data_IF_336811487255
#
_entry.id   IF_336811487255
#
_cell.length_a   1.000
_cell.length_b   1.000
_cell.length_c   1.000
_cell.angle_alpha   90.00
_cell.angle_beta   90.00
_cell.angle_gamma   90.00
#
_symmetry.space_group_name_H-M   'P 1'
#
loop_
_entity.id
_entity.type
_entity.pdbx_description
1 polymer ?
#
# COMPACT_ATOMS: atom_id res chain seq x y z
N UNK A 1 6.22 -1.06 25.46
CA UNK A 1 4.89 -1.76 25.10
C UNK A 1 4.55 -0.54 25.57
N UNK A 2 3.05 -0.14 24.39
CA UNK A 2 1.92 0.48 24.66
C UNK A 2 0.61 -0.09 24.39
N UNK A 3 -0.28 -0.29 24.82
CA UNK A 3 -1.62 -1.03 24.63
C UNK A 3 -2.62 0.13 24.78
N UNK A 4 -3.41 -0.44 23.44
CA UNK A 4 -4.70 0.29 23.52
C UNK A 4 -5.99 -0.69 23.28
N UNK A 5 -6.56 -0.37 23.47
CA UNK A 5 -8.03 -1.24 23.19
C UNK A 5 -8.24 -2.33 22.05
N UNK A 6 -7.62 -1.39 20.58
CA UNK A 6 -7.47 -2.14 19.96
C UNK A 6 -6.33 -2.88 18.82
N UNK A 7 -5.34 -2.18 19.82
CA UNK A 7 -4.12 -2.98 19.40
C UNK A 7 -2.78 -2.41 20.17
N UNK A 8 -1.67 -3.28 19.94
CA UNK A 8 -0.90 -3.00 20.96
C UNK A 8 0.77 -2.59 19.71
N UNK A 9 1.60 -1.70 19.98
CA UNK A 9 2.72 -1.38 19.95
C UNK A 9 3.91 -1.81 20.43
N UNK A 10 5.03 -2.53 20.29
CA UNK A 10 5.73 -3.13 20.42
C UNK A 10 6.90 -2.31 19.65
N UNK A 11 7.43 -0.73 20.13
CA UNK A 11 8.13 -0.16 19.58
C UNK A 11 9.96 -0.57 19.79
N UNK A 12 11.10 -0.65 19.71
CA UNK A 12 11.97 -1.46 19.70
C UNK A 12 12.97 -0.64 18.50
N UNK A 13 14.52 0.17 18.83
CA UNK A 13 15.03 0.14 18.57
C UNK A 13 16.15 -0.95 18.02
N UNK A 14 15.88 -2.11 18.25
CA UNK A 14 16.83 -3.29 18.07
C UNK A 14 16.06 -3.92 16.76
N UNK A 15 14.99 -3.17 15.89
CA UNK A 15 14.71 -3.16 14.76
C UNK A 15 15.22 -2.17 13.70
N UNK A 16 15.48 -1.40 14.44
CA UNK A 16 16.43 -0.33 13.72
C UNK A 16 17.35 -1.31 12.90
N UNK A 17 18.09 -1.55 13.49
CA UNK A 17 19.69 -2.57 13.24
C UNK A 17 19.45 -3.48 12.48
N UNK A 18 18.15 -4.36 12.30
CA UNK A 18 17.80 -5.51 11.48
C UNK A 18 17.69 -4.37 9.96
N UNK A 19 16.96 -3.09 10.02
CA UNK A 19 16.98 -2.68 8.58
C UNK A 19 17.86 -1.89 7.82
N UNK A 20 18.90 -1.34 9.09
CA UNK A 20 20.41 -1.26 8.76
C UNK A 20 21.19 -2.40 8.07
N UNK A 21 21.47 -3.04 8.55
CA UNK A 21 21.70 -4.32 7.81
C UNK A 21 21.19 -4.99 6.60
N UNK A 22 20.04 -5.16 6.53
CA UNK A 22 19.51 -5.03 5.02
C UNK A 22 20.01 -4.32 4.30
N UNK A 23 19.79 -2.88 4.76
CA UNK A 23 20.15 -1.35 3.95
C UNK A 23 21.45 -1.68 3.78
N UNK A 24 22.40 -1.65 4.16
CA UNK A 24 23.99 -2.15 3.97
C UNK A 24 23.90 -3.09 3.38
N UNK A 25 23.78 -4.32 3.70
CA UNK A 25 24.01 -5.27 2.81
C UNK A 25 24.24 -5.57 1.12
N UNK A 26 23.27 -4.39 0.59
CA UNK A 26 23.39 -4.03 -0.48
C UNK A 26 22.83 -2.90 -1.38
N UNK A 27 23.19 -1.86 -0.82
CA UNK A 27 23.31 -0.41 -1.20
C UNK A 27 22.59 0.24 -2.91
N UNK A 28 23.28 -0.49 -3.39
CA UNK A 28 23.61 -0.19 -4.89
C UNK A 28 21.98 -1.10 -5.60
N UNK A 29 21.93 -2.35 -4.58
CA UNK A 29 20.43 -3.12 -4.91
C UNK A 29 19.41 -2.15 -4.54
N UNK A 30 19.15 -1.87 -3.57
CA UNK A 30 18.19 -1.06 -3.03
C UNK A 30 17.56 0.85 -3.79
N UNK A 31 19.30 1.12 -3.95
CA UNK A 31 18.68 2.72 -4.85
C UNK A 31 18.30 1.89 -6.03
N UNK A 32 18.35 1.00 -6.71
CA UNK A 32 18.13 0.21 -7.86
C UNK A 32 16.52 -0.25 -7.91
N UNK A 33 16.00 -0.35 -6.63
CA UNK A 33 14.49 -0.45 -6.43
C UNK A 33 13.66 0.62 -5.86
N UNK A 34 14.53 1.64 -5.34
CA UNK A 34 14.06 3.08 -5.00
C UNK A 34 13.91 3.82 -6.69
N UNK A 35 14.46 3.53 -7.49
CA UNK A 35 14.55 4.24 -8.90
C UNK A 35 13.41 3.51 -9.16
N UNK A 36 13.09 2.09 -9.76
CA UNK A 36 12.13 1.54 -10.03
C UNK A 36 10.67 1.85 -9.11
N UNK A 37 10.54 1.88 -7.75
CA UNK A 37 9.44 2.83 -7.26
C UNK A 37 8.98 3.75 -7.60
N UNK A 38 10.02 4.84 -7.48
CA UNK A 38 9.46 5.97 -8.44
C UNK A 38 8.95 6.18 -9.83
N UNK A 39 9.64 5.51 -10.92
CA UNK A 39 9.35 5.09 -11.82
C UNK A 39 7.89 4.06 -11.93
N UNK A 40 7.50 3.52 -11.67
CA UNK A 40 6.20 2.76 -11.31
C UNK A 40 5.24 3.39 -10.56
N UNK A 41 5.89 3.91 -9.45
CA UNK A 41 4.12 5.40 -9.29
C UNK A 41 3.31 5.67 -10.15
N UNK A 42 4.05 7.19 -11.45
CA UNK A 42 2.95 7.07 -12.09
C UNK A 42 1.93 6.45 -12.69
N UNK A 43 2.38 5.29 -12.82
CA UNK A 43 2.16 4.15 -13.91
C UNK A 43 1.00 3.58 -13.12
N UNK A 44 1.46 3.31 -11.90
CA UNK A 44 0.02 3.01 -10.75
C UNK A 44 -0.97 3.74 -10.27
N UNK A 45 -0.71 4.87 -10.27
CA UNK A 45 -1.37 6.30 -10.06
C UNK A 45 -2.42 6.66 -11.48
N UNK A 46 -1.87 6.57 -12.52
CA UNK A 46 -2.77 6.65 -13.87
C UNK A 46 -3.87 5.48 -13.61
N UNK A 47 -2.73 4.29 -13.53
CA UNK A 47 -4.06 2.83 -13.59
C UNK A 47 -5.62 2.53 -13.04
N UNK A 48 -4.97 2.91 -11.58
CA UNK A 48 -5.97 3.22 -10.06
C UNK A 48 -6.74 4.12 -10.98
N UNK A 49 -6.84 5.61 -11.29
CA UNK A 49 -7.32 6.48 -11.32
C UNK A 49 -7.99 6.17 -12.86
N UNK A 50 -7.60 5.24 -13.91
CA UNK A 50 -8.24 4.52 -15.54
C UNK A 50 -9.57 3.65 -15.06
N UNK A 51 -9.08 3.00 -13.92
CA UNK A 51 -10.22 2.15 -13.33
C UNK A 51 -10.86 2.68 -12.99
N UNK A 52 -10.97 3.45 -11.62
CA UNK A 52 -11.97 4.14 -11.08
C UNK A 52 -13.16 5.41 -11.90
N UNK A 53 -12.43 5.70 -13.08
CA UNK A 53 -12.90 6.35 -13.97
C UNK A 53 -13.83 5.80 -15.02
N UNK A 54 -13.53 4.59 -15.36
CA UNK A 54 -14.04 3.81 -16.13
C UNK A 54 -15.43 3.08 -15.52
N UNK A 55 -15.18 3.26 -14.30
CA UNK A 55 -16.30 2.03 -13.33
C UNK A 55 -17.20 3.34 -13.22
N UNK A 56 -16.59 4.34 -12.63
CA UNK A 56 -17.64 5.84 -12.73
C UNK A 56 -18.74 5.59 -13.97
N UNK A 57 -17.96 5.46 -15.20
CA UNK A 57 -18.63 5.92 -16.58
C UNK A 57 -19.69 4.47 -16.50
N UNK A 58 -19.50 3.25 -16.26
CA UNK A 58 -19.85 2.24 -16.47
C UNK A 58 -21.12 2.32 -15.53
N UNK A 59 -21.39 2.80 -14.37
CA UNK A 59 -22.28 2.99 -13.70
C UNK A 59 -23.67 3.74 -14.32
N UNK A 60 -23.22 4.88 -15.18
CA UNK A 60 -24.29 5.21 -16.11
C UNK A 60 -24.54 5.07 -17.23
N UNK A 61 -23.60 3.86 -17.97
CA UNK A 61 -23.81 4.16 -19.52
C UNK A 61 -23.97 2.37 -19.77
N UNK A 62 -23.33 1.26 -18.76
CA UNK A 62 -23.23 -0.17 -19.13
C UNK A 62 -23.35 -0.77 -17.58
N UNK A 63 -24.60 0.01 -16.67
CA UNK A 63 -24.61 -0.64 -15.53
C UNK A 63 -23.77 -2.22 -15.13
N UNK A 64 -24.16 -3.51 -16.05
CA UNK A 64 -24.54 -4.33 -16.14
C UNK A 64 -22.97 -5.24 -16.40
N UNK A 65 -21.90 -3.85 -16.50
CA UNK A 65 -20.50 -3.67 -16.99
C UNK A 65 -19.51 -3.44 -15.63
N UNK A 66 -20.21 -2.47 -14.96
CA UNK A 66 -19.55 -2.19 -13.60
C UNK A 66 -19.16 -3.11 -12.69
N UNK A 67 -17.81 -3.03 -12.24
CA UNK A 67 -17.91 -3.57 -11.22
C UNK A 67 -17.67 -3.18 -9.81
N UNK A 68 -18.00 -4.04 -9.06
CA UNK A 68 -18.21 -3.32 -7.53
C UNK A 68 -16.89 -3.05 -6.49
N UNK A 69 -16.99 -2.34 -5.98
CA UNK A 69 -16.20 -1.78 -5.67
C UNK A 69 -16.67 -1.78 -3.40
N UNK A 70 -15.86 -2.88 -3.13
CA UNK A 70 -16.43 -3.10 -1.78
C UNK A 70 -15.70 -3.11 -0.83
N UNK A 71 -16.01 -2.74 0.20
CA UNK A 71 -15.07 -2.19 1.72
C UNK A 71 -14.52 -3.88 2.14
N UNK A 72 -13.59 -3.80 2.46
CA UNK A 72 -12.88 -5.09 3.00
C UNK A 72 -13.32 -4.91 4.66
N UNK A 73 -15.00 -5.95 4.98
CA UNK A 73 -15.08 -6.06 6.15
C UNK A 73 -14.82 -7.55 6.14
N UNK A 74 -13.69 -8.10 7.41
CA UNK A 74 -14.15 -9.38 8.17
C UNK A 74 -15.62 -9.73 8.47
N UNK A 75 -15.78 -11.35 7.70
CA UNK A 75 -16.90 -12.02 8.34
C UNK A 75 -17.92 -11.17 7.36
N UNK A 76 -18.23 -10.10 6.79
CA UNK A 76 -19.36 -9.22 6.02
C UNK A 76 -19.01 -9.90 4.20
N UNK A 77 -17.73 -9.02 4.41
CA UNK A 77 -17.45 -9.37 2.74
C UNK A 77 -16.05 -10.29 2.45
N UNK A 78 -15.73 -10.06 3.71
CA UNK A 78 -14.50 -11.65 3.62
C UNK A 78 -15.09 -12.58 4.07
N UNK A 79 -15.20 -13.72 3.69
CA UNK A 79 -16.02 -15.15 3.78
C UNK A 79 -15.11 -15.49 5.38
N UNK A 80 -15.77 -15.72 6.12
CA UNK A 80 -15.32 -16.77 7.46
C UNK A 80 -14.03 -17.53 7.25
N UNK A 81 -14.43 -18.48 6.33
CA UNK A 81 -12.87 -19.33 5.69
C UNK A 81 -12.06 -18.96 4.84
N UNK A 82 -11.82 -17.72 4.60
CA UNK A 82 -10.60 -17.54 4.30
C UNK A 82 -10.02 -16.20 5.35
N UNK A 83 -10.58 -15.75 6.60
CA UNK A 83 -9.98 -15.24 7.50
C UNK A 83 -8.53 -15.56 8.39
N UNK A 84 -8.68 -16.48 8.39
CA UNK A 84 -7.08 -16.83 8.89
C UNK A 84 -5.88 -16.31 7.79
N UNK A 85 -6.02 -16.63 6.51
CA UNK A 85 -5.20 -16.15 5.64
C UNK A 85 -5.39 -14.52 5.09
N UNK A 86 -6.45 -14.27 4.92
CA UNK A 86 -6.31 -12.82 5.16
C UNK A 86 -5.75 -11.67 5.75
N UNK A 87 -5.70 -12.14 7.24
CA UNK A 87 -5.23 -11.45 8.25
C UNK A 87 -3.86 -11.97 7.93
N UNK A 88 -3.04 -13.08 7.98
CA UNK A 88 -1.56 -13.59 7.97
C UNK A 88 -0.95 -12.35 6.20
N UNK A 89 -2.14 -12.72 5.20
CA UNK A 89 -1.43 -11.82 4.33
C UNK A 89 -1.43 -10.57 4.26
N UNK A 90 -2.29 -9.53 4.87
CA UNK A 90 -2.16 -8.47 5.16
C UNK A 90 -1.17 -8.20 6.30
N UNK A 91 -1.04 -8.96 7.23
CA UNK A 91 -0.10 -8.10 8.27
C UNK A 91 1.63 -8.36 7.61
N UNK A 92 1.15 -9.80 6.65
CA UNK A 92 2.93 -9.81 5.64
C UNK A 92 3.18 -8.42 5.06
N UNK A 93 1.80 -8.06 4.68
CA UNK A 93 2.32 -7.15 2.95
C UNK A 93 2.82 -5.85 3.94
N UNK A 94 1.67 -5.30 5.14
CA UNK A 94 2.18 -4.54 6.17
C UNK A 94 3.30 -4.01 6.34
N UNK A 95 3.72 -5.15 6.91
CA UNK A 95 4.93 -5.57 7.60
C UNK A 95 6.22 -5.20 6.30
N UNK A 96 5.94 -5.52 5.31
CA UNK A 96 7.13 -5.86 4.01
C UNK A 96 7.28 -4.08 3.37
N UNK A 97 5.73 -3.55 3.30
CA UNK A 97 5.24 -2.09 2.76
C UNK A 97 6.48 -1.31 4.28
N UNK A 98 6.10 -1.02 5.40
CA UNK A 98 6.75 -0.73 6.21
C UNK A 98 8.28 -0.70 6.32
N UNK A 99 8.81 -2.44 6.30
CA UNK A 99 10.30 -2.55 6.31
C UNK A 99 11.03 -1.73 4.77
N UNK A 100 10.18 -1.96 3.92
CA UNK A 100 10.60 -1.05 2.56
C UNK A 100 10.91 0.43 2.73
N UNK A 101 9.81 1.22 3.02
CA UNK A 101 10.37 3.03 3.72
C UNK A 101 11.64 2.68 4.77
N UNK A 102 11.62 2.26 5.65
CA UNK A 102 12.71 1.99 6.47
C UNK A 102 14.25 2.04 5.85
N UNK A 103 14.45 1.11 4.80
CA UNK A 103 15.49 0.35 4.41
C UNK A 103 15.55 1.25 3.62
N UNK A 104 14.67 2.08 2.59
CA UNK A 104 15.30 3.02 1.61
C UNK A 104 15.40 4.33 2.35
N UNK A 105 15.05 4.62 3.82
CA UNK A 105 15.31 5.82 4.70
C UNK A 105 16.86 5.40 4.79
N UNK A 106 17.31 4.05 5.17
CA UNK A 106 18.79 4.11 5.38
C UNK A 106 19.66 4.47 4.06
N UNK A 107 18.86 3.98 3.06
CA UNK A 107 19.84 4.11 1.91
C UNK A 107 20.23 5.28 1.87
N UNK A 108 19.50 6.73 1.61
CA UNK A 108 19.39 7.28 1.59
C UNK A 108 19.80 8.30 2.84
N UNK A 109 20.27 7.89 3.63
CA UNK A 109 20.89 8.55 4.81
C UNK A 109 19.87 9.46 5.73
N UNK A 110 18.82 8.73 5.71
CA UNK A 110 17.86 9.78 6.52
C UNK A 110 17.74 8.74 7.55
N UNK A 111 17.65 9.53 8.94
CA UNK A 111 17.65 8.40 10.37
C UNK A 111 16.71 7.76 10.73
N UNK A 112 16.51 6.74 11.24
CA UNK A 112 15.41 5.99 11.90
C UNK A 112 15.10 6.23 13.36
N UNK A 113 14.15 6.81 13.78
CA UNK A 113 13.71 7.51 15.27
C UNK A 113 13.42 6.16 16.32
N UNK A 114 12.49 5.21 15.45
CA UNK A 114 11.90 3.92 15.96
C UNK A 114 11.35 3.33 15.06
N UNK A 115 11.35 2.29 15.31
CA UNK A 115 10.52 1.02 14.66
C UNK A 115 9.89 -0.07 15.29
N UNK A 116 8.65 -0.44 15.09
CA UNK A 116 7.40 -1.16 15.92
C UNK A 116 6.88 -2.30 15.34
N UNK A 117 6.90 -3.00 15.74
CA UNK A 117 5.58 -4.17 15.50
C UNK A 117 4.13 -3.84 15.98
N UNK A 118 3.31 -3.87 15.11
CA UNK A 118 1.82 -3.17 15.72
C UNK A 118 1.39 -4.79 15.66
N UNK A 119 0.71 -5.08 16.84
CA UNK A 119 -0.26 -6.22 16.72
C UNK A 119 -1.70 -5.77 17.11
N UNK A 120 -2.53 -5.39 15.87
CA UNK A 120 -3.69 -5.49 16.26
C UNK A 120 -4.80 -6.68 16.59
N UNK A 121 -5.73 -6.52 16.98
CA UNK A 121 -6.93 -7.49 17.72
C UNK A 121 -6.91 -9.07 16.41
N UNK A 122 -6.82 -8.34 15.08
CA UNK A 122 -6.78 -9.33 13.88
C UNK A 122 -5.55 -9.49 13.34
N UNK A 123 -5.07 -8.90 13.34
CA UNK A 123 -3.54 -8.42 12.26
C UNK A 123 -2.55 -8.33 13.10
N UNK A 124 -1.40 -8.41 12.16
CA UNK A 124 0.00 -7.78 12.84
C UNK A 124 0.47 -6.83 11.80
N UNK A 125 1.68 -5.84 11.94
CA UNK A 125 2.07 -5.29 10.72
C UNK A 125 3.22 -4.75 11.43
N UNK A 126 3.88 -4.04 10.66
CA UNK A 126 5.33 -3.08 11.22
C UNK A 126 4.80 -1.64 11.59
N UNK A 127 5.56 -0.76 11.31
CA UNK A 127 5.53 0.81 11.47
C UNK A 127 7.25 1.10 11.31
N UNK A 128 7.64 2.21 10.73
CA UNK A 128 8.32 2.96 10.69
C UNK A 128 8.46 3.99 10.76
N UNK A 129 9.12 4.91 12.05
CA UNK A 129 9.28 6.27 11.95
C UNK A 129 10.52 7.03 11.75
N UNK A 130 11.09 7.18 10.46
CA UNK A 130 11.69 8.30 9.74
C UNK A 130 11.81 9.78 10.88
N UNK A 131 12.99 10.19 10.90
CA UNK A 131 13.06 11.38 11.43
C UNK A 131 12.86 12.20 10.24
N UNK A 132 11.86 12.92 10.49
CA UNK A 132 10.53 13.92 9.36
C UNK A 132 11.73 14.92 8.82
N UNK A 133 12.48 15.90 9.98
CA UNK A 133 12.63 16.80 9.53
C UNK A 133 13.75 16.57 8.34
N UNK A 134 14.73 15.56 9.04
CA UNK A 134 15.71 14.65 8.04
C UNK A 134 15.09 14.77 6.71
N UNK A 135 13.82 14.11 6.92
CA UNK A 135 13.44 13.62 5.45
C UNK A 135 12.66 14.62 4.54
N UNK A 136 11.77 15.46 5.41
CA UNK A 136 11.44 17.20 4.52
C UNK A 136 12.79 17.74 4.05
N UNK A 137 13.65 17.64 4.58
CA UNK A 137 15.06 18.50 4.28
C UNK A 137 15.97 17.80 2.86
N UNK A 138 15.77 16.57 2.32
CA UNK A 138 16.21 15.89 1.92
C UNK A 138 16.25 16.22 0.61
N UNK A 139 16.63 15.61 -0.63
CA UNK A 139 16.58 16.30 -1.91
C UNK A 139 15.10 15.27 -2.36
N UNK A 140 14.52 15.79 -3.58
CA UNK A 140 13.31 15.28 -3.77
C UNK A 140 13.19 14.01 -4.46
N UNK A 141 14.58 13.40 -4.74
CA UNK A 141 14.33 12.40 -5.45
C UNK A 141 14.51 11.10 -4.41
N UNK A 142 15.79 11.34 -3.22
CA UNK A 142 15.45 10.52 -2.08
C UNK A 142 14.29 10.91 -1.58
N UNK A 143 13.06 11.06 -1.35
CA UNK A 143 12.28 11.82 -0.59
C UNK A 143 10.97 10.74 -1.44
N UNK A 144 11.19 10.66 -2.97
CA UNK A 144 10.66 10.35 -4.22
C UNK A 144 10.96 8.62 -3.55
N UNK A 145 11.68 8.49 -3.37
CA UNK A 145 12.23 6.77 -2.89
C UNK A 145 11.81 6.23 -1.94
N UNK A 146 11.86 7.14 -1.26
CA UNK A 146 11.44 6.82 0.21
C UNK A 146 9.67 6.28 0.23
N UNK A 147 9.17 7.48 -0.28
CA UNK A 147 7.75 7.47 -0.46
C UNK A 147 6.63 6.00 -1.37
N UNK A 148 8.07 5.71 -2.38
CA UNK A 148 7.89 4.96 -3.31
C UNK A 148 7.93 3.53 -2.95
N UNK A 149 8.66 3.15 -1.97
CA UNK A 149 9.05 2.16 -1.79
C UNK A 149 8.46 1.20 -1.19
N UNK A 150 7.37 1.20 0.09
CA UNK A 150 6.30 0.53 0.25
C UNK A 150 5.54 -0.04 -1.09
N UNK A 151 4.64 1.34 -1.92
CA UNK A 151 4.24 0.47 -2.41
C UNK A 151 4.73 0.15 -4.24
N UNK A 152 5.76 -0.16 -3.70
CA UNK A 152 6.85 -0.76 -4.83
C UNK A 152 6.75 -2.17 -4.43
N UNK A 153 7.24 -1.96 -3.12
CA UNK A 153 7.50 -3.95 -2.89
C UNK A 153 5.93 -4.68 -2.83
N UNK A 154 4.85 -4.07 -2.49
CA UNK A 154 3.77 -4.60 -2.35
C UNK A 154 3.14 -4.75 -4.18
N UNK A 155 3.64 -4.16 -4.69
CA UNK A 155 3.98 -4.44 -6.51
C UNK A 155 4.46 -6.11 -6.71
N UNK A 156 5.83 -5.87 -6.23
CA UNK A 156 6.47 -6.86 -6.39
C UNK A 156 5.91 -8.03 -5.50
N UNK A 157 5.68 -7.68 -4.22
CA UNK A 157 5.37 -9.34 -3.52
C UNK A 157 3.78 -9.94 -4.19
N UNK A 158 2.79 -9.02 -4.53
CA UNK A 158 1.84 -8.99 -5.75
C UNK A 158 1.81 -10.04 -6.55
N UNK A 159 2.52 -9.52 -7.27
CA UNK A 159 3.19 -9.98 -8.83
C UNK A 159 3.95 -11.37 -8.58
N UNK A 160 4.52 -11.17 -7.65
CA UNK A 160 5.66 -13.16 -7.14
C UNK A 160 4.38 -13.73 -6.34
N UNK A 161 3.29 -13.47 -6.20
CA UNK A 161 2.49 -14.17 -5.62
C UNK A 161 1.19 -15.02 -6.19
N UNK A 162 1.12 -13.94 -7.51
CA UNK A 162 0.56 -13.95 -8.61
C UNK A 162 0.61 -14.92 -9.84
N UNK A 163 2.25 -15.10 -9.98
CA UNK A 163 2.90 -16.11 -10.70
C UNK A 163 2.79 -17.30 -10.65
N UNK A 164 3.02 -17.86 -9.48
CA UNK A 164 2.82 -18.95 -9.12
C UNK A 164 1.42 -19.35 -9.53
N UNK A 165 0.52 -18.81 -8.52
CA UNK A 165 -1.29 -18.63 -8.93
C UNK A 165 -1.68 -18.67 -10.19
N UNK A 166 -0.94 -18.38 -11.27
CA UNK A 166 -1.78 -18.68 -12.85
C UNK A 166 -1.06 -19.80 -13.31
N UNK A 167 -0.03 -19.95 -12.96
CA UNK A 167 1.19 -21.63 -13.81
C UNK A 167 0.49 -22.82 -12.95
N UNK A 168 0.46 -22.50 -11.37
CA UNK A 168 -0.06 -23.81 -10.70
C UNK A 168 -1.00 -24.13 -10.20
N UNK A 169 -2.08 -23.12 -10.28
CA UNK A 169 -3.29 -23.09 -9.57
C UNK A 169 -4.17 -24.36 -9.17
N UNK A 170 -4.54 -24.86 -10.55
CA UNK A 170 -5.11 -26.15 -10.45
C UNK A 170 -4.65 -27.34 -9.84
N UNK A 171 -3.36 -26.93 -8.97
CA UNK A 171 -2.80 -28.24 -8.42
C UNK A 171 -2.28 -27.89 -7.11
N UNK A 172 -2.81 -26.65 -6.86
CA UNK A 172 -1.84 -26.65 -5.75
C UNK A 172 -3.21 -26.95 -4.52
N UNK A 173 -2.45 -27.64 -3.28
CA UNK A 173 -3.87 -27.39 -2.28
C UNK A 173 -4.17 -26.09 -1.39
N UNK A 174 -5.80 -26.44 -1.59
CA UNK A 174 -6.65 -25.09 -1.05
C UNK A 174 -5.78 -24.16 -0.09
N UNK A 175 -5.22 -24.52 1.26
CA UNK A 175 -4.75 -23.80 2.28
C UNK A 175 -3.30 -22.37 1.13
N UNK A 176 -2.45 -22.95 0.28
CA UNK A 176 -1.69 -22.29 -0.36
C UNK A 176 -2.57 -21.74 -1.37
N UNK A 177 -3.72 -21.71 -1.91
CA UNK A 177 -4.20 -20.94 -3.05
C UNK A 177 -4.72 -20.18 -2.18
N UNK A 178 -6.01 -20.26 -1.24
CA UNK A 178 -5.95 -19.05 -0.28
C UNK A 178 -5.27 -17.79 -0.09
N UNK A 179 -4.13 -18.24 0.46
CA UNK A 179 -3.14 -17.81 1.25
C UNK A 179 -2.52 -16.64 -0.05
N UNK A 180 -2.39 -17.31 -1.15
CA UNK A 180 -1.44 -16.78 -2.73
C UNK A 180 -2.59 -16.01 -3.02
N UNK A 181 -3.88 -15.89 -3.08
CA UNK A 181 -4.66 -15.56 -3.39
C UNK A 181 -5.17 -14.21 -2.66
N UNK A 182 -5.01 -14.44 -1.00
CA UNK A 182 -4.90 -13.11 -0.36
C UNK A 182 -3.77 -11.92 -0.52
N UNK A 183 -2.65 -12.78 -0.52
CA UNK A 183 -1.38 -11.93 -0.83
C UNK A 183 -1.23 -11.17 -2.07
N UNK A 184 -1.78 -11.66 -2.90
CA UNK A 184 -1.73 -10.83 -4.84
C UNK A 184 -2.72 -10.09 -4.45
N UNK A 185 -4.19 -10.23 -4.17
CA UNK A 185 -5.12 -9.36 -4.13
C UNK A 185 -4.85 -8.61 -3.24
N UNK A 186 -4.52 -8.57 -1.86
CA UNK A 186 -4.78 -7.50 -1.13
C UNK A 186 -3.40 -6.60 -1.44
N UNK A 187 -1.76 -7.47 -1.91
CA UNK A 187 -0.76 -6.65 -2.42
C UNK A 187 -0.98 -5.71 -3.75
N UNK A 188 -1.26 -5.82 -4.55
CA UNK A 188 -1.56 -5.15 -5.40
C UNK A 188 -2.70 -3.94 -5.44
N UNK A 189 -3.47 -4.39 -4.44
CA UNK A 189 -4.49 -3.29 -4.21
C UNK A 189 -4.28 -2.43 -3.50
N UNK A 190 -3.03 -2.37 -2.95
CA UNK A 190 -2.55 -2.01 -1.47
C UNK A 190 -1.62 -1.22 -1.82
N UNK A 191 -0.41 -1.50 -3.07
CA UNK A 191 0.22 -0.56 -3.70
C UNK A 191 -0.57 0.41 -4.60
N UNK A 192 -1.50 -0.15 -5.32
CA UNK A 192 -2.59 1.15 -6.25
C UNK A 192 -3.28 2.36 -5.57
N UNK A 193 -3.62 1.21 -4.27
CA UNK A 193 -4.48 2.74 -3.73
C UNK A 193 -3.50 3.45 -2.68
N UNK A 194 -2.59 3.02 -1.94
CA UNK A 194 -1.43 3.78 -1.38
C UNK A 194 -0.66 4.95 -2.41
N UNK A 195 -0.70 4.85 -3.88
CA UNK A 195 -0.37 5.47 -4.94
C UNK A 195 -1.46 6.98 -5.65
N UNK A 196 -2.29 6.54 -4.44
CA UNK A 196 -3.49 7.78 -4.70
C UNK A 196 -2.74 9.04 -4.26
N UNK A 197 -3.13 9.94 -4.70
CA UNK A 197 -2.87 11.39 -4.04
C UNK A 197 -3.97 11.82 -3.25
N UNK A 198 -4.59 10.82 -1.91
CA UNK A 198 -5.28 11.29 -1.20
C UNK A 198 -4.48 11.17 0.14
N UNK A 199 -4.52 12.70 1.24
CA UNK A 199 -3.83 12.20 3.09
C UNK A 199 -4.39 10.96 3.43
N UNK A 200 -3.62 10.34 4.05
CA UNK A 200 -2.60 10.50 4.05
C UNK A 200 -1.60 9.39 3.56
N UNK A 201 -1.07 8.69 2.04
CA UNK A 201 -1.37 7.61 1.08
C UNK A 201 0.29 8.20 1.12
N UNK A 202 0.67 7.37 0.51
CA UNK A 202 1.96 7.78 -0.21
C UNK A 202 2.12 8.15 -1.10
N UNK A 203 1.03 8.49 -1.80
CA UNK A 203 1.71 8.79 -2.96
C UNK A 203 0.55 10.69 -3.42
N UNK A 204 0.17 11.12 -2.39
CA UNK A 204 -0.32 12.25 -1.21
C UNK A 204 1.07 12.72 -1.34
N UNK A 205 1.95 12.30 -0.47
CA UNK A 205 3.40 13.00 -0.57
C UNK A 205 4.55 13.20 -1.42
N UNK A 206 4.34 11.99 -2.43
CA UNK A 206 4.88 12.28 -3.52
C UNK A 206 4.57 13.27 -4.57
N UNK A 207 3.31 13.69 -4.26
CA UNK A 207 2.53 14.88 -5.17
C UNK A 207 2.86 16.31 -4.42
N UNK A 208 2.70 16.38 -3.00
CA UNK A 208 3.45 17.15 -2.29
C UNK A 208 4.52 17.78 -2.58
N UNK A 209 5.47 16.88 -2.49
CA UNK A 209 7.09 16.93 -3.24
C UNK A 209 7.03 17.61 -4.24
N UNK A 210 6.31 17.18 -5.51
CA UNK A 210 6.31 17.94 -6.57
C UNK A 210 5.55 19.35 -6.85
N UNK A 211 4.25 19.43 -5.95
CA UNK A 211 4.00 20.96 -5.63
C UNK A 211 4.52 21.54 -5.08
N UNK A 212 5.03 21.15 -3.98
CA UNK A 212 6.31 22.58 -3.18
C UNK A 212 7.45 22.41 -4.47
N UNK A 213 8.02 21.76 -5.11
CA UNK A 213 8.94 22.17 -5.93
C UNK A 213 8.67 22.72 -7.16
N UNK A 214 7.16 23.07 -7.07
CA UNK A 214 6.63 23.70 -8.59
C UNK A 214 6.10 24.90 -7.93
N UNK A 215 5.81 25.43 -6.32
CA UNK A 215 5.17 26.61 -6.20
C UNK A 215 3.91 26.57 -6.26
N UNK A 216 3.09 24.83 -6.29
CA UNK A 216 1.77 24.86 -6.60
C UNK A 216 0.81 24.13 -5.30
N UNK A 217 1.12 25.03 -4.49
CA UNK A 217 0.23 24.39 -3.21
C UNK A 217 -1.18 23.69 -3.27
N UNK A 218 -1.74 24.07 -3.83
CA UNK A 218 -3.19 23.85 -4.05
C UNK A 218 -3.56 23.03 -5.23
N UNK A 219 -2.35 22.33 -5.91
CA UNK A 219 -2.25 21.00 -6.46
C UNK A 219 -2.70 20.04 -5.93
N UNK A 220 -1.67 19.81 -4.52
CA UNK A 220 -2.16 18.30 -3.71
C UNK A 220 -3.62 18.32 -3.16
N UNK A 221 -4.05 19.60 -2.31
CA UNK A 221 -5.31 19.88 -2.06
C UNK A 221 -6.29 19.29 -2.68
N UNK A 222 -6.64 20.00 -3.75
CA UNK A 222 -7.15 19.75 -5.41
C UNK A 222 -7.32 18.16 -5.66
N UNK A 223 -6.40 18.05 -6.06
CA UNK A 223 -6.06 16.48 -6.13
C UNK A 223 -6.85 15.51 -5.02
N UNK A 224 -6.29 15.41 -3.55
CA UNK A 224 -6.84 15.18 -2.52
C UNK A 224 -8.74 15.16 -2.59
N UNK A 225 -8.96 15.88 -2.67
CA UNK A 225 -10.42 16.62 -3.02
C UNK A 225 -11.29 15.92 -4.51
N UNK A 226 -10.73 16.02 -5.93
CA UNK A 226 -10.89 15.23 -6.48
C UNK A 226 -11.12 13.29 -6.53
N UNK A 227 -9.57 12.78 -5.87
CA UNK A 227 -9.99 11.81 -5.43
C UNK A 227 -10.60 10.99 -4.67
N UNK A 228 -10.91 11.67 -3.54
CA UNK A 228 -12.30 11.22 -2.41
C UNK A 228 -13.33 11.54 -3.22
N UNK A 229 -13.59 12.51 -3.88
CA UNK A 229 -15.20 12.20 -4.29
C UNK A 229 -14.98 10.92 -5.54
N UNK A 230 -14.19 10.52 -6.39
CA UNK A 230 -14.33 9.73 -7.34
C UNK A 230 -14.26 8.31 -6.57
N UNK A 231 -13.51 8.30 -5.50
CA UNK A 231 -13.74 6.85 -4.38
C UNK A 231 -14.77 6.73 -4.02
N UNK A 232 -15.34 7.47 -3.53
CA UNK A 232 -16.77 7.79 -3.07
C UNK A 232 -17.70 7.30 -3.51
N UNK A 233 -17.74 8.12 -4.87
CA UNK A 233 -18.69 7.61 -5.85
C UNK A 233 -18.92 5.97 -6.28
N UNK A 234 -17.63 6.14 -6.68
CA UNK A 234 -17.35 4.66 -6.67
C UNK A 234 -17.72 3.62 -5.88
N UNK A 235 -17.33 3.92 -4.57
CA UNK A 235 -18.24 2.89 -3.50
C UNK A 235 -19.48 2.74 -3.37
N UNK A 236 -19.95 4.71 -3.54
CA UNK A 236 -21.69 4.61 -3.02
C UNK A 236 -22.32 3.91 -4.21
N UNK A 237 -22.12 4.22 -5.25
CA UNK A 237 -22.92 3.49 -6.69
C UNK A 237 -22.85 2.14 -6.37
N UNK A 238 -21.94 1.37 -6.32
CA UNK A 238 -21.26 -0.25 -5.75
C UNK A 238 -22.50 -0.56 -4.51
N UNK A 239 -22.22 0.46 -3.73
CA UNK A 239 -23.52 0.01 -2.87
C UNK A 239 -24.87 -0.43 -3.07
N UNK A 240 -25.01 1.03 -3.73
CA UNK A 240 -26.61 1.55 -3.92
C UNK A 240 -26.95 0.03 -5.23
N UNK A 241 -26.28 -0.19 -6.23
CA UNK A 241 -26.68 -1.19 -7.20
C UNK A 241 -26.11 -2.79 -6.98
N UNK A 242 -25.08 -3.22 -5.83
CA UNK A 242 -24.40 -3.89 -5.75
C UNK A 242 -24.96 -4.77 -4.71
N UNK A 243 -25.14 -3.56 -3.14
CA UNK A 243 -25.51 -4.08 -1.94
C UNK A 243 -23.78 -4.20 -1.66
N UNK A 244 -23.61 -5.38 -0.25
CA UNK A 244 -22.10 -5.67 0.14
C UNK A 244 -22.49 -7.37 0.04
N UNK A 245 -21.45 -7.54 -1.15
CA UNK A 245 -21.26 -9.25 -1.70
C UNK A 245 -20.03 -9.25 -0.70
N UNK A 246 -19.89 -10.75 -0.90
CA UNK A 246 -18.86 -11.34 -0.52
C UNK A 246 -17.78 -11.52 -1.94
N UNK A 247 -16.55 -11.83 -1.15
CA UNK A 247 -15.24 -11.75 -2.35
C UNK A 247 -14.96 -12.78 -1.79
#
# INVERSE_FOLDING_TARGET
>A
MEVHPLYALYRSTRFNSLIERLAEAAPGLWRVVGNMGVATSPGMTLYISYLLLMNLQRFFYAPERASPVVPIIPGVTVRFASLPWFFLSAGLIILIHELSHGVQCVVEGIPLKSSALVFAVLTFGGAVEPDEEALESADSLSQMRVYAAGSFSNLVVGLSALLPLLLYGRGMPPPLLYLLHWTYFLSLNIAMVNMLPIRPLDGWRMLKVIADAKGLPLLEKVATGSFLLLVALNLGLSLLNFGLIPL
#
